data_IF_060852664774
#
_entry.id   IF_060852664774
#
_cell.length_a   1.000
_cell.length_b   1.000
_cell.length_c   1.000
_cell.angle_alpha   90.00
_cell.angle_beta   90.00
_cell.angle_gamma   90.00
#
_symmetry.space_group_name_H-M   'P 1'
#
loop_
_entity.id
_entity.type
_entity.pdbx_description
1 polymer ?
#
# COMPACT_ATOMS: atom_id res chain seq x y z
N UNK A 1 -6.90 -11.11 16.79
CA UNK A 1 -6.17 -11.72 17.57
C UNK A 1 -4.60 -10.99 16.54
N UNK A 2 -3.95 -9.94 17.55
CA UNK A 2 -3.14 -9.01 16.42
C UNK A 2 -1.96 -9.95 16.66
N UNK A 3 -1.12 -9.93 15.93
CA UNK A 3 0.05 -10.78 15.39
C UNK A 3 1.28 -9.36 15.72
N UNK A 4 2.08 -9.36 16.88
CA UNK A 4 3.28 -8.70 16.76
C UNK A 4 4.20 -9.23 16.03
N UNK A 5 4.66 -8.80 14.74
CA UNK A 5 5.68 -8.99 14.35
C UNK A 5 6.84 -8.06 14.60
N UNK A 6 8.19 -8.72 14.67
CA UNK A 6 8.99 -8.43 14.85
C UNK A 6 9.85 -7.33 14.91
N UNK A 7 9.22 -6.25 14.25
CA UNK A 7 9.17 -4.99 13.94
C UNK A 7 8.40 -3.90 14.95
N UNK A 8 7.67 -4.32 15.43
CA UNK A 8 6.63 -3.02 15.72
C UNK A 8 5.52 -2.79 15.06
N UNK A 9 5.27 -3.20 14.47
CA UNK A 9 4.37 -2.83 13.39
C UNK A 9 2.91 -3.90 13.72
N UNK A 10 2.19 -3.33 14.13
CA UNK A 10 0.51 -4.11 14.62
C UNK A 10 -0.06 -4.80 13.15
N UNK A 11 -0.10 -5.43 12.82
CA UNK A 11 -0.66 -6.18 11.35
C UNK A 11 -1.98 -6.35 12.02
N UNK A 12 -2.56 -5.77 10.93
CA UNK A 12 -4.92 -6.44 11.07
C UNK A 12 -4.29 -7.65 10.61
N UNK A 13 -4.00 -7.53 9.31
CA UNK A 13 -4.18 -9.16 8.50
C UNK A 13 -2.83 -8.79 7.22
N UNK A 14 -2.99 -9.94 6.88
CA UNK A 14 -1.62 -10.16 6.03
C UNK A 14 -2.27 -11.45 4.74
N UNK A 15 -1.72 -11.24 3.63
CA UNK A 15 -1.88 -12.00 2.48
C UNK A 15 -0.65 -12.46 1.57
N UNK A 16 -0.19 -13.69 1.68
CA UNK A 16 0.87 -14.70 1.31
C UNK A 16 0.53 -14.98 -0.36
N UNK A 17 1.40 -16.00 -0.89
CA UNK A 17 0.91 -16.82 -1.58
C UNK A 17 -0.17 -16.43 -2.73
N UNK A 18 -0.10 -15.06 -3.28
CA UNK A 18 -0.93 -14.05 -4.02
C UNK A 18 -0.72 -14.23 -5.60
N UNK A 19 0.66 -15.09 -5.67
CA UNK A 19 0.59 -16.17 -7.05
C UNK A 19 -0.52 -16.98 -7.67
N UNK A 20 -1.24 -17.78 -6.12
CA UNK A 20 -2.35 -18.32 -6.90
C UNK A 20 -3.28 -17.58 -6.71
N UNK A 21 -4.23 -18.10 -8.08
CA UNK A 21 -5.28 -17.57 -8.44
C UNK A 21 -6.42 -17.42 -7.14
N UNK A 22 -6.70 -18.35 -6.60
CA UNK A 22 -7.57 -18.87 -5.59
C UNK A 22 -7.42 -17.75 -4.68
N UNK A 23 -6.05 -17.52 -4.05
CA UNK A 23 -5.85 -16.59 -2.87
C UNK A 23 -5.70 -15.37 -3.09
N UNK A 24 -5.45 -14.98 -4.31
CA UNK A 24 -5.81 -13.85 -4.82
C UNK A 24 -7.24 -13.23 -4.66
N UNK A 25 -8.15 -14.32 -5.11
CA UNK A 25 -9.39 -14.09 -5.27
C UNK A 25 -10.30 -13.64 -3.81
N UNK A 26 -9.56 -14.81 -3.23
CA UNK A 26 -9.80 -14.79 -1.12
C UNK A 26 -9.27 -13.64 -0.47
N UNK A 27 -8.66 -13.28 -0.83
CA UNK A 27 -8.05 -11.66 -0.58
C UNK A 27 -8.39 -10.41 -0.79
N UNK A 28 -8.72 -10.39 -1.96
CA UNK A 28 -9.52 -9.42 -2.61
C UNK A 28 -10.84 -9.25 -2.19
N UNK A 29 -11.73 -10.31 -2.04
CA UNK A 29 -13.47 -10.71 -1.25
C UNK A 29 -13.14 -10.27 0.27
N UNK A 30 -12.16 -10.31 1.42
CA UNK A 30 -11.86 -10.23 2.56
C UNK A 30 -11.91 -8.93 2.40
N UNK A 31 -11.29 -8.20 1.45
CA UNK A 31 -11.00 -6.54 1.35
C UNK A 31 -11.90 -5.49 0.78
N UNK A 32 -13.07 -6.07 0.25
CA UNK A 32 -14.42 -5.39 -0.24
C UNK A 32 -14.64 -4.72 0.45
N UNK A 33 -14.87 -3.50 -0.36
CA UNK A 33 -15.05 -1.88 0.44
C UNK A 33 -14.65 -1.91 1.91
N UNK A 34 -13.42 -1.80 1.66
CA UNK A 34 -12.56 -1.68 2.96
C UNK A 34 -11.38 -0.65 2.32
N UNK A 35 -10.98 0.22 3.37
CA UNK A 35 -10.43 1.49 2.80
C UNK A 35 -9.35 1.38 4.41
N UNK A 36 -8.14 2.06 3.49
CA UNK A 36 -6.93 1.65 4.73
C UNK A 36 -5.40 1.57 4.48
N UNK A 37 -4.39 1.74 5.58
CA UNK A 37 -3.20 1.78 5.13
C UNK A 37 -2.73 0.06 4.82
N UNK A 38 -1.34 -0.27 3.58
CA UNK A 38 -0.94 -1.46 3.28
C UNK A 38 0.48 -1.28 3.20
N UNK A 39 0.90 -2.18 3.38
CA UNK A 39 2.08 -2.31 2.97
C UNK A 39 2.97 -3.75 2.14
N UNK A 40 3.57 -3.52 0.94
CA UNK A 40 3.83 -4.50 0.46
C UNK A 40 5.13 -5.05 0.97
N UNK A 41 5.58 -6.06 1.13
CA UNK A 41 6.99 -6.70 2.08
C UNK A 41 7.57 -7.44 0.86
N UNK A 42 8.57 -7.70 0.40
CA UNK A 42 9.29 -8.57 -0.49
C UNK A 42 10.00 -8.92 0.52
N UNK A 43 9.82 -10.35 0.90
CA UNK A 43 10.41 -11.85 2.08
C UNK A 43 11.72 -12.20 1.61
N UNK A 44 12.20 -11.95 0.47
CA UNK A 44 13.47 -11.69 0.20
C UNK A 44 14.91 -10.57 0.77
N UNK A 45 14.11 -9.44 0.05
CA UNK A 45 14.90 -8.46 0.83
C UNK A 45 14.56 -7.91 2.13
N UNK A 46 13.60 -7.67 2.39
CA UNK A 46 12.37 -7.06 3.56
C UNK A 46 12.01 -5.84 3.37
N UNK A 47 12.67 -5.31 2.05
CA UNK A 47 12.22 -3.78 1.53
C UNK A 47 10.91 -4.04 1.52
N UNK A 48 9.89 -2.98 1.61
CA UNK A 48 8.79 -2.64 2.06
C UNK A 48 8.26 -1.11 1.21
N UNK A 49 6.74 -1.64 0.48
CA UNK A 49 6.34 -0.31 -0.06
C UNK A 49 5.01 -0.18 0.89
N UNK A 50 5.04 1.14 1.10
CA UNK A 50 3.39 1.65 2.06
C UNK A 50 2.73 2.46 0.97
N UNK A 51 1.89 2.12 1.43
CA UNK A 51 0.36 3.72 0.54
C UNK A 51 -0.68 3.32 1.17
N UNK A 52 -1.64 4.30 1.02
CA UNK A 52 -3.14 3.70 1.25
C UNK A 52 -3.91 3.79 0.38
N UNK A 53 -5.27 3.21 0.56
CA UNK A 53 -6.40 3.62 -0.34
C UNK A 53 -7.75 3.58 0.06
N UNK A 54 -8.74 3.75 -0.94
CA UNK A 54 -10.19 3.83 -0.13
C UNK A 54 -10.71 2.51 -0.22
N UNK A 55 -10.24 1.81 -1.72
CA UNK A 55 -10.76 0.43 -1.92
C UNK A 55 -9.41 -0.48 -2.04
N UNK A 56 -9.02 -1.49 -1.03
CA UNK A 56 -8.18 -2.07 -0.96
C UNK A 56 -7.82 -3.26 -1.53
N UNK A 57 -9.04 -3.98 -1.68
CA UNK A 57 -9.10 -5.09 -2.58
C UNK A 57 -8.79 -4.65 -4.01
N UNK A 58 -9.19 -3.50 -4.57
CA UNK A 58 -9.17 -3.28 -6.02
C UNK A 58 -7.43 -2.76 -6.21
N UNK A 59 -6.35 -2.09 -4.78
CA UNK A 59 -5.38 -1.55 -4.85
C UNK A 59 -4.02 -3.17 -5.06
N UNK A 60 -4.72 -3.67 -4.21
CA UNK A 60 -4.07 -5.14 -4.15
C UNK A 60 -3.74 -5.97 -5.44
N UNK A 61 -4.89 -6.18 -5.84
CA UNK A 61 -5.60 -6.42 -7.53
C UNK A 61 -4.41 -6.20 -8.52
N UNK A 62 -4.59 -4.46 -8.41
CA UNK A 62 -3.25 -3.57 -9.51
C UNK A 62 -2.05 -3.58 -8.86
N UNK A 63 -1.49 -3.66 -7.64
CA UNK A 63 0.06 -3.74 -7.31
C UNK A 63 0.34 -5.22 -7.86
N UNK A 64 -0.08 -6.24 -7.71
CA UNK A 64 0.24 -7.97 -8.23
C UNK A 64 -0.60 -8.33 -9.23
N UNK A 65 -0.86 -7.30 -9.94
CA UNK A 65 -1.32 -7.89 -11.61
C UNK A 65 -0.06 -6.53 -12.48
N UNK A 66 -0.49 -5.59 -12.19
CA UNK A 66 0.62 -4.80 -12.77
C UNK A 66 1.04 -3.42 -11.85
N UNK A 67 1.55 -3.09 -11.21
CA UNK A 67 1.79 -2.06 -10.23
C UNK A 67 2.64 -0.77 -11.09
N UNK A 68 1.31 0.10 -10.74
CA UNK A 68 1.96 1.35 -11.29
C UNK A 68 3.25 2.33 -10.46
N UNK A 69 3.60 1.40 -9.57
CA UNK A 69 4.94 2.13 -9.37
C UNK A 69 6.19 1.14 -9.71
N UNK A 70 7.04 1.62 -10.83
CA UNK A 70 8.03 0.85 -11.73
C UNK A 70 9.27 0.38 -10.33
N UNK A 71 9.42 1.18 -9.44
CA UNK A 71 10.57 -0.01 -8.61
C UNK A 71 9.64 -1.20 -8.07
N UNK A 72 8.38 -1.15 -7.80
CA UNK A 72 7.93 -2.20 -7.00
C UNK A 72 7.62 -3.50 -8.08
N UNK A 73 7.19 -2.62 -9.24
CA UNK A 73 7.09 -3.70 -10.38
C UNK A 73 8.60 -4.25 -10.58
N UNK A 74 9.16 -3.85 -10.78
CA UNK A 74 10.94 -4.41 -11.62
C UNK A 74 11.28 -5.67 -10.12
N UNK A 75 10.97 -5.61 -8.84
CA UNK A 75 11.20 -5.92 -7.38
C UNK A 75 10.08 -7.16 -7.99
N UNK A 76 8.83 -7.09 -8.58
CA UNK A 76 7.89 -8.43 -8.39
C UNK A 76 8.46 -9.22 -9.27
N UNK A 77 8.68 -8.58 -11.00
CA UNK A 77 9.20 -9.15 -11.62
C UNK A 77 11.32 -9.92 -11.76
N UNK A 78 11.58 -9.15 -10.77
CA UNK A 78 13.02 -9.87 -10.36
C UNK A 78 12.74 -11.06 -9.34
N UNK A 79 11.78 -11.07 -8.27
CA UNK A 79 11.91 -11.80 -7.08
C UNK A 79 10.65 -12.67 -7.75
N UNK A 80 9.27 -12.36 -8.22
CA UNK A 80 8.20 -13.08 -8.04
C UNK A 80 7.23 -12.90 -7.29
N UNK A 81 5.77 -13.06 -7.63
CA UNK A 81 5.25 -12.85 -6.67
C UNK A 81 5.00 -13.52 -5.72
N UNK A 82 5.43 -14.48 -5.69
CA UNK A 82 5.30 -15.97 -4.37
C UNK A 82 6.00 -14.61 -3.38
N UNK A 83 7.11 -14.16 -3.65
CA UNK A 83 8.06 -13.84 -2.63
C UNK A 83 7.79 -12.84 -1.94
N UNK A 84 5.78 -12.02 -2.44
CA UNK A 84 5.77 -10.96 -1.65
C UNK A 84 4.33 -11.01 -0.86
N UNK A 85 4.22 -9.94 -0.03
CA UNK A 85 3.40 -10.26 1.47
C UNK A 85 2.42 -9.06 0.99
N UNK A 86 1.09 -8.90 1.09
CA UNK A 86 0.70 -7.47 1.46
C UNK A 86 -0.20 -7.91 2.86
N UNK A 87 0.13 -6.27 3.30
CA UNK A 87 0.07 -6.37 4.79
C UNK A 87 -1.32 -5.02 5.12
N UNK A 88 -2.50 -5.52 5.59
CA UNK A 88 -3.10 -4.52 6.24
C UNK A 88 -2.39 -3.46 7.43
N UNK A 89 -1.96 -2.60 7.51
CA UNK A 89 -1.22 -1.82 8.52
C UNK A 89 -2.33 -1.50 9.19
N UNK A 90 -3.30 -0.57 8.79
CA UNK A 90 -4.56 0.42 9.67
C UNK A 90 -5.23 0.19 8.67
N UNK A 91 -6.59 -0.24 9.16
CA UNK A 91 -7.61 0.31 8.56
C UNK A 91 -8.23 1.53 9.14
N UNK A 92 -9.02 2.18 7.47
CA UNK A 92 -9.29 3.65 8.16
C UNK A 92 -10.75 3.78 7.40
N UNK A 93 -11.59 3.98 8.55
CA UNK A 93 -13.37 3.67 8.09
C UNK A 93 -13.24 5.38 7.82
N UNK A 94 -14.54 5.19 6.97
CA UNK A 94 -15.08 6.73 6.14
C UNK A 94 -16.28 6.72 7.17
N UNK A 95 -15.98 7.81 7.81
CA UNK A 95 -17.46 8.26 8.34
C UNK A 95 -18.45 9.22 7.63
N UNK A 96 -19.58 8.49 7.89
CA UNK A 96 -20.45 9.41 6.95
C UNK A 96 -20.84 10.90 7.45
N UNK A 97 -20.81 11.24 8.88
CA UNK A 97 -21.06 12.58 8.60
C UNK A 97 -19.54 13.61 8.88
N UNK A 98 -18.72 12.78 8.12
CA UNK A 98 -17.45 13.86 7.59
C UNK A 98 -17.66 13.78 5.72
N UNK A 99 -17.11 14.37 5.43
CA UNK A 99 -17.42 15.17 3.53
C UNK A 99 -16.21 14.10 2.71
N UNK A 100 -16.61 13.86 1.98
CA UNK A 100 -15.42 12.80 1.04
C UNK A 100 -14.09 13.11 1.41
N UNK A 101 -13.73 14.52 1.18
CA UNK A 101 -12.83 15.88 1.19
C UNK A 101 -11.78 15.58 2.75
N UNK A 102 -12.83 15.59 3.63
CA UNK A 102 -11.91 14.91 5.09
C UNK A 102 -11.63 13.65 5.16
N UNK A 103 -12.64 12.56 5.18
CA UNK A 103 -12.29 11.14 5.66
C UNK A 103 -11.13 10.78 3.95
N UNK A 104 -10.89 11.59 3.16
CA UNK A 104 -9.73 11.52 2.21
C UNK A 104 -8.48 11.98 2.95
N UNK A 105 -8.41 13.35 3.53
CA UNK A 105 -7.22 13.80 4.18
C UNK A 105 -7.36 12.82 5.66
N UNK A 106 -7.98 12.36 6.11
CA UNK A 106 -7.83 11.27 7.55
C UNK A 106 -7.04 10.21 6.76
N UNK A 107 -7.32 9.66 5.49
CA UNK A 107 -6.86 8.38 5.26
C UNK A 107 -5.15 8.97 4.67
N UNK A 108 -4.94 10.38 4.16
CA UNK A 108 -3.68 10.44 3.36
C UNK A 108 -2.72 10.71 4.95
N UNK A 109 -3.48 11.67 6.18
CA UNK A 109 -3.09 11.68 7.51
C UNK A 109 -1.88 10.45 7.79
N UNK A 110 -2.78 9.53 7.59
CA UNK A 110 -2.70 8.09 7.99
C UNK A 110 -1.37 7.39 7.40
N UNK A 111 -1.61 7.35 6.30
CA UNK A 111 -0.51 7.13 5.03
C UNK A 111 1.24 8.26 5.38
N UNK A 112 0.51 9.43 5.64
CA UNK A 112 1.91 10.09 6.23
C UNK A 112 2.87 9.31 7.42
N UNK A 113 1.83 9.40 7.76
CA UNK A 113 2.53 9.09 9.91
C UNK A 113 3.01 7.38 9.47
N UNK A 114 2.52 6.61 8.26
CA UNK A 114 3.81 5.26 8.22
C UNK A 114 4.40 5.59 7.12
N UNK A 115 4.70 6.52 6.23
CA UNK A 115 5.77 7.20 5.34
C UNK A 115 7.08 7.68 6.08
N UNK A 116 6.30 8.58 7.21
CA UNK A 116 7.57 8.95 8.23
C UNK A 116 8.14 7.80 8.73
N UNK A 117 7.82 6.91 9.50
CA UNK A 117 8.20 5.89 9.68
C UNK A 117 9.12 5.54 8.94
N UNK A 118 8.41 4.89 7.45
CA UNK A 118 9.70 4.24 6.88
C UNK A 118 10.25 5.06 6.04
N UNK A 119 10.49 6.37 6.26
CA UNK A 119 11.76 7.08 5.68
C UNK A 119 12.31 7.25 6.51
N UNK A 120 12.06 7.44 7.91
CA UNK A 120 13.14 7.50 8.88
C UNK A 120 13.98 6.03 8.93
N UNK A 121 13.83 5.01 8.41
CA UNK A 121 14.51 3.82 7.76
C UNK A 121 15.40 3.68 6.91
N UNK A 122 16.70 3.39 6.52
CA UNK A 122 17.49 2.99 6.22
C UNK A 122 16.87 3.06 4.54
N UNK A 123 17.57 4.29 3.24
CA UNK A 123 17.04 3.99 1.93
C UNK A 123 16.78 2.35 1.42
N UNK A 124 17.37 1.84 1.38
CA UNK A 124 16.77 0.09 1.05
C UNK A 124 16.24 -0.72 1.53
N UNK A 125 15.56 0.07 2.23
CA UNK A 125 14.11 -0.64 3.38
C UNK A 125 13.07 -0.49 2.42
N UNK A 126 12.86 0.54 1.60
CA UNK A 126 11.58 1.12 1.35
C UNK A 126 11.72 0.92 -0.50
N UNK A 127 10.82 0.62 -0.93
CA UNK A 127 10.22 1.34 -2.90
C UNK A 127 9.53 2.47 -2.61
N UNK A 128 9.54 3.10 -1.90
CA UNK A 128 8.77 4.54 -2.10
C UNK A 128 9.44 5.08 -2.70
N UNK A 129 9.23 6.22 -3.53
CA UNK A 129 9.92 7.19 -4.22
C UNK A 129 9.73 8.72 -3.03
N UNK A 130 8.52 8.96 -2.87
CA UNK A 130 8.42 10.35 -2.18
C UNK A 130 8.58 9.92 -0.44
N UNK A 131 8.34 10.85 0.01
CA UNK A 131 8.47 10.73 1.37
C UNK A 131 6.97 11.57 2.11
N UNK A 132 6.70 12.14 0.87
CA UNK A 132 4.73 12.79 1.21
C UNK A 132 3.98 11.41 0.64
N UNK A 133 2.83 11.90 1.26
CA UNK A 133 1.44 10.73 0.97
C UNK A 133 0.69 11.59 0.05
N UNK A 134 0.17 10.81 -1.11
CA UNK A 134 -0.88 11.14 -1.90
C UNK A 134 0.39 12.46 -2.94
N UNK A 135 1.36 12.38 -2.66
CA UNK A 135 2.17 12.98 -4.11
C UNK A 135 1.62 12.72 -5.46
N UNK A 136 1.53 13.47 -6.00
CA UNK A 136 0.89 13.11 -7.76
C UNK A 136 2.47 12.96 -8.66
N UNK A 137 3.35 11.58 -8.00
CA UNK A 137 4.65 11.25 -9.19
C UNK A 137 4.18 10.37 -9.76
N UNK A 138 4.25 11.22 -11.36
CA UNK A 138 3.30 9.95 -12.22
C UNK A 138 2.16 10.92 -13.18
N UNK A 139 1.81 11.82 -12.64
CA UNK A 139 0.55 12.83 -13.60
C UNK A 139 1.22 14.04 -13.88
N UNK A 140 2.38 13.29 -15.39
CA UNK A 140 2.78 14.68 -16.07
C UNK A 140 1.46 15.93 -16.26
N UNK A 141 1.59 17.02 -15.25
CA UNK A 141 0.65 18.34 -15.67
C UNK A 141 1.22 18.95 -16.97
N UNK A 142 0.65 18.56 -18.46
CA UNK A 142 0.98 19.07 -19.60
C UNK A 142 0.34 20.31 -19.57
N UNK A 143 1.51 21.33 -19.70
CA UNK A 143 1.21 22.82 -19.50
C UNK A 143 -0.11 23.49 -20.15
N UNK A 144 -0.98 22.84 -20.60
CA UNK A 144 -3.03 23.22 -20.85
C UNK A 144 -3.57 23.94 -20.04
N UNK A 145 -3.20 23.95 -18.49
CA UNK A 145 -4.33 24.64 -17.14
C UNK A 145 -3.47 25.37 -16.80
N UNK A 146 -2.89 26.60 -17.85
CA UNK A 146 -2.85 27.95 -16.90
C UNK A 146 -3.01 28.79 -17.95
N UNK A 147 -4.72 29.24 -18.05
CA UNK A 147 -5.38 30.46 -18.48
C UNK A 147 -4.78 31.99 -17.56
#
# INVERSE_FOLDING_TARGET
MLFIQPFGMVSAQEFSDLHLTENLRAAVKVLEDTSGIYCIKCQVTGTMYIGSSMRLGDRLKEHIINSSNVHLRRAIEKYGVRNFTFIIVEFVEFLSDLSLEENKANLLAREQHWLDWLFSQPASSRYNFSPTAGSPLGVTRSEETKA
#
